data_IF_219980923405
#
_entry.id   IF_219980923405
#
_cell.length_a   1.000
_cell.length_b   1.000
_cell.length_c   1.000
_cell.angle_alpha   90.00
_cell.angle_beta   90.00
_cell.angle_gamma   90.00
#
_symmetry.space_group_name_H-M   'P 1'
#
loop_
_entity.id
_entity.type
_entity.pdbx_description
1 polymer ?
#
# COMPACT_ATOMS: atom_id res chain seq x y z
N UNK A 1 -87.06 -30.78 12.61
CA UNK A 1 -86.72 -30.18 13.71
C UNK A 1 -85.46 -29.77 13.83
N UNK A 2 -85.51 -27.93 14.26
CA UNK A 2 -84.66 -27.42 13.72
C UNK A 2 -83.06 -27.75 14.41
N UNK A 3 -81.83 -27.83 14.03
CA UNK A 3 -80.78 -27.73 14.72
C UNK A 3 -79.71 -26.71 14.00
N UNK A 4 -79.68 -25.19 13.80
CA UNK A 4 -79.12 -23.94 14.14
C UNK A 4 -78.04 -24.30 14.73
N UNK A 5 -76.55 -24.05 13.71
CA UNK A 5 -75.17 -23.61 14.62
C UNK A 5 -74.27 -23.96 13.45
N UNK A 6 -73.32 -22.74 13.08
CA UNK A 6 -72.76 -21.57 13.53
C UNK A 6 -71.66 -21.20 12.74
N UNK A 7 -71.77 -19.94 11.94
CA UNK A 7 -70.66 -18.93 12.14
C UNK A 7 -69.24 -19.44 11.50
N UNK A 8 -68.48 -19.25 10.31
CA UNK A 8 -67.22 -18.56 10.22
C UNK A 8 -67.32 -17.60 9.12
N UNK A 9 -67.36 -16.36 8.90
CA UNK A 9 -67.05 -15.38 7.62
C UNK A 9 -65.42 -15.45 7.52
N UNK A 10 -64.97 -16.20 7.11
CA UNK A 10 -63.70 -15.19 7.35
C UNK A 10 -63.41 -14.89 5.58
N UNK A 11 -63.38 -13.73 5.49
CA UNK A 11 -62.97 -12.49 4.29
C UNK A 11 -61.43 -12.69 4.38
N UNK A 12 -60.74 -13.01 3.40
CA UNK A 12 -59.57 -13.37 2.98
C UNK A 12 -58.93 -12.22 2.26
N UNK A 13 -59.13 -11.21 3.13
CA UNK A 13 -57.99 -9.91 2.41
C UNK A 13 -56.20 -10.41 1.57
N UNK A 14 -56.41 -10.96 1.09
CA UNK A 14 -55.31 -10.43 -0.09
C UNK A 14 -54.33 -9.26 0.10
N UNK A 15 -53.86 -9.14 1.23
CA UNK A 15 -53.12 -7.63 1.40
C UNK A 15 -51.87 -7.92 0.01
N UNK A 16 -51.99 -7.50 -1.26
CA UNK A 16 -50.35 -7.62 -2.11
C UNK A 16 -49.75 -6.53 -1.38
N UNK A 17 -49.11 -7.20 -0.64
CA UNK A 17 -48.23 -5.99 -0.41
C UNK A 17 -47.14 -6.20 -1.16
N UNK A 18 -47.12 -4.84 -2.25
CA UNK A 18 -45.87 -4.52 -3.01
C UNK A 18 -44.49 -4.61 -2.55
N UNK A 19 -43.68 -5.64 -2.88
CA UNK A 19 -42.32 -6.05 -2.62
C UNK A 19 -41.65 -4.81 -3.56
N UNK A 20 -41.82 -3.82 -3.36
CA UNK A 20 -40.52 -2.77 -3.65
C UNK A 20 -39.37 -3.39 -3.29
N UNK A 21 -38.55 -4.21 -3.66
CA UNK A 21 -37.35 -4.22 -3.52
C UNK A 21 -36.51 -2.74 -3.60
N UNK A 22 -35.83 -2.17 -2.78
CA UNK A 22 -35.23 -1.22 -2.90
C UNK A 22 -33.75 -1.58 -3.38
N UNK A 23 -33.57 -1.48 -4.52
CA UNK A 23 -32.59 -1.62 -5.00
C UNK A 23 -31.52 -1.02 -4.22
N UNK A 24 -30.44 -0.86 -3.42
CA UNK A 24 -29.67 -0.37 -3.02
C UNK A 24 -29.49 -0.49 -3.37
N UNK A 25 -28.75 0.37 -4.28
CA UNK A 25 -27.02 1.04 -5.28
C UNK A 25 -26.47 0.72 -4.01
N UNK A 26 -25.29 -0.30 -3.53
CA UNK A 26 -24.04 -0.01 -3.29
C UNK A 26 -23.38 1.00 -3.94
N UNK A 27 -23.56 2.30 -2.81
CA UNK A 27 -22.46 3.39 -3.26
C UNK A 27 -21.23 2.65 -2.61
N UNK A 28 -20.42 2.61 -4.01
CA UNK A 28 -19.09 2.43 -4.07
C UNK A 28 -18.09 3.56 -2.97
N UNK A 29 -17.86 3.87 -1.61
CA UNK A 29 -17.61 4.45 -1.31
C UNK A 29 -16.26 4.36 -1.36
N UNK A 30 -15.46 5.17 -2.05
CA UNK A 30 -13.99 4.63 -2.08
C UNK A 30 -13.21 4.22 -1.07
N UNK A 31 -12.67 2.96 -0.67
CA UNK A 31 -11.75 2.97 0.37
C UNK A 31 -11.23 3.92 0.82
N UNK A 32 -11.02 4.78 1.40
CA UNK A 32 -9.88 5.71 1.10
C UNK A 32 -8.63 4.86 1.59
N UNK A 33 -7.56 4.80 0.67
CA UNK A 33 -6.34 3.91 0.54
C UNK A 33 -5.53 3.91 1.74
N UNK A 34 -5.99 3.22 2.60
CA UNK A 34 -5.39 2.67 3.79
C UNK A 34 -4.04 3.02 3.66
N UNK A 35 -3.36 3.93 2.93
CA UNK A 35 -1.23 3.88 2.54
C UNK A 35 -1.13 5.27 2.85
N UNK A 36 -0.10 5.69 3.25
CA UNK A 36 0.84 6.94 3.95
C UNK A 36 0.81 7.77 2.93
N UNK A 37 -0.14 8.62 2.85
CA UNK A 37 0.31 10.07 1.62
C UNK A 37 1.87 10.64 1.18
N UNK A 38 2.22 10.39 0.35
CA UNK A 38 4.15 10.99 0.35
C UNK A 38 3.83 12.35 -0.20
N UNK A 39 3.57 12.92 0.72
CA UNK A 39 3.31 14.72 0.76
C UNK A 39 4.44 15.39 1.56
N UNK A 40 5.27 14.96 2.13
CA UNK A 40 6.43 15.98 2.77
C UNK A 40 7.56 15.53 1.85
N UNK A 41 8.47 16.77 1.57
CA UNK A 41 9.45 16.58 0.80
C UNK A 41 10.66 15.81 1.30
N UNK A 42 11.58 14.30 0.82
CA UNK A 42 12.34 13.67 1.29
C UNK A 42 13.71 14.85 1.99
N UNK A 43 13.60 15.31 2.72
CA UNK A 43 14.86 16.01 3.31
C UNK A 43 15.84 15.24 3.85
N UNK A 44 16.84 15.87 4.31
CA UNK A 44 18.68 14.87 4.65
C UNK A 44 18.13 13.89 6.11
N UNK A 45 17.36 14.36 6.97
CA UNK A 45 17.51 13.71 7.80
C UNK A 45 16.50 12.74 7.40
N UNK A 46 15.37 12.68 7.10
CA UNK A 46 14.19 11.36 6.79
C UNK A 46 15.17 10.42 5.85
N UNK A 47 15.98 11.16 4.55
CA UNK A 47 16.21 10.14 3.55
C UNK A 47 17.87 9.72 4.28
N UNK A 48 18.32 9.96 5.22
CA UNK A 48 19.26 9.62 6.26
C UNK A 48 18.34 7.97 7.11
N UNK A 49 17.95 8.51 7.70
CA UNK A 49 16.73 7.60 8.54
C UNK A 49 16.27 6.41 7.71
N UNK A 50 15.60 6.55 6.50
CA UNK A 50 15.06 5.74 5.47
C UNK A 50 16.39 4.86 5.08
N UNK A 51 17.15 5.63 4.29
CA UNK A 51 18.51 4.47 3.85
C UNK A 51 19.19 3.79 4.99
N UNK A 52 19.46 4.31 6.41
CA UNK A 52 19.52 3.06 7.15
C UNK A 52 18.39 2.45 8.01
N UNK A 53 17.22 2.58 7.50
CA UNK A 53 16.06 1.71 7.92
C UNK A 53 16.23 0.30 7.01
N UNK A 54 16.60 0.99 5.59
CA UNK A 54 16.45 -0.10 4.26
C UNK A 54 17.91 -0.67 3.95
N UNK A 55 19.23 -0.23 4.80
CA UNK A 55 20.76 -0.91 4.50
C UNK A 55 20.37 -1.76 5.91
N UNK A 56 20.06 -1.33 6.59
CA UNK A 56 20.79 -2.56 7.77
C UNK A 56 19.34 -3.21 8.40
N UNK A 57 18.04 -2.88 7.50
CA UNK A 57 16.68 -3.75 7.99
C UNK A 57 16.96 -5.10 7.44
N UNK A 58 17.01 -5.93 8.57
CA UNK A 58 16.87 -7.48 7.60
C UNK A 58 14.96 -7.46 7.28
N UNK A 59 14.86 -8.25 5.96
CA UNK A 59 13.74 -8.96 5.83
C UNK A 59 12.96 -10.04 6.58
N UNK A 60 11.94 -9.74 7.06
CA UNK A 60 11.00 -10.92 7.47
C UNK A 60 11.24 -11.97 7.16
N UNK A 61 11.40 -12.97 8.25
CA UNK A 61 11.59 -14.57 7.85
C UNK A 61 10.59 -14.78 6.67
N UNK A 62 9.40 -14.47 6.56
CA UNK A 62 8.20 -14.75 5.55
C UNK A 62 8.28 -13.91 4.22
N UNK A 63 9.11 -13.09 4.31
CA UNK A 63 9.35 -12.07 2.95
C UNK A 63 10.27 -13.12 2.01
N UNK A 64 9.94 -13.22 0.61
CA UNK A 64 10.85 -14.31 -0.40
C UNK A 64 10.81 -13.09 -2.09
N UNK A 65 11.70 -12.12 -0.98
CA UNK A 65 12.58 -11.54 -1.97
C UNK A 65 13.96 -10.79 -1.59
N UNK A 66 14.37 -10.48 -2.78
CA UNK A 66 16.21 -9.64 -2.44
C UNK A 66 15.71 -8.19 -2.69
N UNK A 67 16.63 -7.55 -2.11
CA UNK A 67 16.52 -6.35 -1.58
C UNK A 67 17.70 -5.61 -1.45
N UNK A 68 18.34 -4.99 -2.77
CA UNK A 68 19.95 -4.69 -2.60
C UNK A 68 19.76 -2.65 -2.40
N UNK A 69 20.53 -2.00 -1.68
CA UNK A 69 20.03 -0.51 -1.50
C UNK A 69 21.21 -0.03 -1.72
N UNK A 70 21.80 0.96 -2.09
CA UNK A 70 23.00 1.59 -2.48
C UNK A 70 22.11 3.32 -2.67
N UNK A 71 23.26 3.87 -1.45
CA UNK A 71 23.40 5.53 -1.87
C UNK A 71 24.48 5.91 -2.82
N UNK A 72 24.03 6.94 -3.12
CA UNK A 72 25.50 7.80 -4.32
C UNK A 72 24.58 9.02 -4.48
N UNK A 73 26.05 9.83 -4.62
CA UNK A 73 25.87 11.72 -4.72
C UNK A 73 25.46 11.60 -6.54
N UNK A 74 24.49 12.34 -7.23
CA UNK A 74 24.93 12.44 -8.39
C UNK A 74 25.11 14.32 -8.61
N UNK A 75 25.59 15.35 -9.62
CA UNK A 75 25.35 16.32 -9.89
C UNK A 75 24.01 16.46 -10.78
N UNK A 76 23.33 17.17 -10.50
CA UNK A 76 21.79 17.39 -11.43
C UNK A 76 22.03 19.20 -11.77
N UNK A 77 21.24 18.88 -12.47
CA UNK A 77 21.03 20.41 -13.51
C UNK A 77 19.62 20.85 -13.33
N UNK A 78 19.54 22.14 -12.50
CA UNK A 78 18.33 22.61 -12.36
C UNK A 78 18.27 23.82 -12.79
N UNK A 79 16.81 24.29 -12.68
CA UNK A 79 16.82 25.71 -13.18
C UNK A 79 17.53 26.96 -12.63
N UNK A 80 17.83 26.27 -11.66
CA UNK A 80 18.91 27.36 -10.47
C UNK A 80 20.08 27.11 -10.85
N UNK A 81 20.77 26.05 -11.22
CA UNK A 81 21.89 25.60 -11.27
C UNK A 81 22.13 24.34 -11.33
N UNK A 82 23.20 23.87 -11.47
CA UNK A 82 24.08 22.65 -11.31
C UNK A 82 23.62 22.35 -9.44
N UNK A 83 23.60 21.15 -8.79
CA UNK A 83 23.76 20.43 -7.29
C UNK A 83 24.04 19.30 -6.91
N UNK A 84 24.90 18.79 -6.31
CA UNK A 84 24.88 17.58 -6.02
C UNK A 84 23.67 17.34 -5.37
N UNK A 85 22.68 16.37 -5.50
CA UNK A 85 21.82 15.45 -5.34
C UNK A 85 22.19 14.07 -4.44
N UNK A 86 21.78 13.36 -3.41
CA UNK A 86 22.02 12.40 -2.72
C UNK A 86 20.89 11.62 -3.09
N UNK A 87 20.95 10.36 -3.88
CA UNK A 87 20.12 9.61 -4.34
C UNK A 87 20.19 7.95 -3.59
N UNK A 88 19.09 7.86 -3.30
CA UNK A 88 18.36 6.02 -3.16
C UNK A 88 18.73 5.25 -4.24
N UNK A 89 19.05 4.61 -4.55
CA UNK A 89 19.17 3.22 -5.52
C UNK A 89 18.48 2.06 -4.90
N UNK A 90 16.98 1.50 -5.48
CA UNK A 90 16.77 0.04 -4.98
C UNK A 90 17.03 -0.48 -5.92
N UNK A 91 17.73 -2.25 -5.70
CA UNK A 91 16.66 -2.85 -6.71
C UNK A 91 16.47 -3.87 -5.67
N UNK A 92 15.21 -4.25 -6.57
CA UNK A 92 14.49 -5.47 -5.87
C UNK A 92 13.69 -6.37 -6.66
N UNK A 93 14.15 -7.64 -6.27
CA UNK A 93 14.32 -9.18 -7.07
C UNK A 93 12.76 -9.99 -6.20
N UNK A 94 11.01 -9.44 -6.86
CA UNK A 94 10.06 -10.22 -5.92
C UNK A 94 10.63 -11.49 -7.45
N UNK A 95 10.43 -12.54 -5.57
CA UNK A 95 9.85 -14.25 -5.76
C UNK A 95 8.09 -13.94 -6.20
N UNK A 96 8.44 -15.84 -6.86
CA UNK A 96 7.42 -16.37 -7.37
C UNK A 96 6.76 -15.88 -8.94
N UNK A 97 5.59 -15.39 -8.60
CA UNK A 97 4.97 -15.35 -10.44
C UNK A 97 6.00 -14.14 -11.26
N UNK A 98 6.76 -12.97 -10.06
CA UNK A 98 7.50 -12.26 -10.92
C UNK A 98 9.02 -12.31 -10.80
N UNK A 99 9.57 -13.62 -10.77
CA UNK A 99 10.83 -14.09 -10.20
C UNK A 99 11.89 -13.67 -11.06
N UNK A 100 11.89 -13.64 -12.19
CA UNK A 100 12.41 -13.07 -13.32
C UNK A 100 12.86 -11.25 -13.94
N UNK A 101 11.95 -11.02 -13.02
CA UNK A 101 11.86 -9.55 -12.64
C UNK A 101 12.57 -8.74 -11.99
N UNK A 102 14.09 -8.04 -12.62
CA UNK A 102 14.40 -7.16 -11.77
C UNK A 102 13.73 -5.41 -11.71
N UNK A 103 13.82 -5.62 -11.09
CA UNK A 103 13.29 -3.64 -10.64
C UNK A 103 13.98 -2.92 -9.96
N UNK A 104 14.75 -1.60 -10.49
CA UNK A 104 15.77 -0.87 -10.04
C UNK A 104 14.80 0.40 -10.15
N UNK A 105 15.24 1.06 -9.27
CA UNK A 105 14.55 2.59 -9.18
C UNK A 105 15.17 3.71 -8.15
N UNK A 106 15.49 4.58 -9.00
CA UNK A 106 16.12 5.48 -8.32
C UNK A 106 15.67 6.73 -7.76
N UNK A 107 15.61 7.18 -6.48
CA UNK A 107 15.14 8.46 -5.31
C UNK A 107 15.90 9.09 -5.13
N UNK A 108 15.75 10.30 -5.96
CA UNK A 108 16.92 11.50 -5.85
C UNK A 108 16.12 12.50 -4.46
N UNK A 109 16.89 12.69 -3.50
CA UNK A 109 16.29 12.97 -2.37
C UNK A 109 15.40 14.60 -2.18
N UNK A 110 15.76 15.61 -3.34
CA UNK A 110 15.11 16.53 -3.24
C UNK A 110 14.28 16.68 -4.38
N UNK A 111 14.31 15.09 -5.12
CA UNK A 111 12.98 14.97 -6.41
C UNK A 111 11.66 13.88 -5.44
N UNK A 112 12.29 13.91 -4.59
CA UNK A 112 11.10 13.23 -3.63
C UNK A 112 10.76 13.04 -2.63
N UNK A 113 9.39 12.73 -2.72
CA UNK A 113 8.37 12.78 -1.31
C UNK A 113 8.44 11.69 -0.38
N UNK A 114 7.98 11.80 0.55
CA UNK A 114 7.94 10.49 1.25
C UNK A 114 6.60 10.72 2.50
N UNK A 115 5.97 9.74 3.00
CA UNK A 115 5.07 9.63 3.91
C UNK A 115 5.26 8.32 5.20
N UNK A 116 4.81 8.83 6.51
CA UNK A 116 5.01 7.78 7.50
C UNK A 116 3.70 7.69 7.83
N UNK A 117 3.19 6.26 8.01
CA UNK A 117 1.85 6.30 9.17
C UNK A 117 2.54 4.89 10.40
N UNK A 118 1.59 4.78 11.72
CA UNK A 118 2.33 3.79 12.37
C UNK A 118 0.80 2.77 12.03
N UNK A 119 1.00 1.62 11.58
CA UNK A 119 0.21 0.93 11.27
C UNK A 119 0.02 -0.28 12.44
N UNK A 120 -0.90 -1.21 12.39
CA UNK A 120 -0.85 -2.51 12.75
C UNK A 120 -0.72 -3.65 12.08
N UNK A 121 0.21 -4.45 11.86
CA UNK A 121 0.57 -5.56 11.11
C UNK A 121 0.62 -7.06 11.77
N UNK A 122 0.03 -7.75 11.38
CA UNK A 122 0.13 -9.34 11.95
C UNK A 122 0.67 -10.06 12.03
N UNK A 123 2.24 -9.46 11.68
CA UNK A 123 3.75 -10.22 12.17
C UNK A 123 3.89 -9.50 13.05
N UNK A 124 4.02 -7.92 13.43
CA UNK A 124 4.90 -7.78 14.60
C UNK A 124 4.25 -6.63 15.59
N UNK A 125 2.56 -6.76 15.65
CA UNK A 125 1.81 -5.86 16.29
C UNK A 125 1.93 -4.43 15.28
N UNK A 126 2.31 -3.08 16.26
CA UNK A 126 2.99 -1.99 16.03
C UNK A 126 3.92 -2.03 14.50
N UNK A 127 4.22 -1.32 13.40
CA UNK A 127 5.08 -1.40 12.85
C UNK A 127 4.91 0.26 12.05
N UNK A 128 5.86 0.63 11.77
CA UNK A 128 5.75 2.50 10.87
C UNK A 128 5.66 1.90 9.38
N UNK A 129 5.04 1.85 8.43
CA UNK A 129 4.69 2.31 7.35
C UNK A 129 5.29 3.47 6.65
N UNK A 130 6.23 3.40 5.81
CA UNK A 130 6.74 4.51 5.29
C UNK A 130 6.29 4.28 3.39
N UNK A 131 6.37 5.08 2.32
CA UNK A 131 5.83 5.73 1.63
C UNK A 131 7.11 6.39 0.96
N UNK A 132 7.98 6.29 -0.54
CA UNK A 132 8.85 6.95 -1.26
C UNK A 132 7.70 7.36 -2.51
N UNK A 133 7.85 8.60 -2.46
CA UNK A 133 8.13 9.07 -4.48
C UNK A 133 8.70 9.37 -5.10
N UNK A 134 8.89 8.94 -6.15
CA UNK A 134 10.08 9.67 -7.41
C UNK A 134 8.68 10.25 -8.11
N UNK A 135 9.34 12.07 -8.36
CA UNK A 135 8.62 12.80 -9.27
C UNK A 135 9.79 12.47 -10.85
N UNK A 136 9.15 11.69 -11.18
CA UNK A 136 9.62 11.21 -12.31
C UNK A 136 8.31 10.96 -13.64
N UNK A 137 8.93 10.63 -14.51
CA UNK A 137 8.24 10.03 -16.03
C UNK A 137 6.53 9.12 -15.68
N UNK A 138 7.18 7.69 -14.56
CA UNK A 138 6.33 6.83 -14.52
C UNK A 138 5.65 6.84 -13.47
N UNK A 139 6.02 8.02 -12.33
CA UNK A 139 5.46 7.60 -10.71
C UNK A 139 6.39 6.86 -9.83
N UNK A 140 7.55 6.46 -9.90
CA UNK A 140 7.72 4.99 -9.58
C UNK A 140 8.05 5.41 -7.88
N UNK A 141 7.29 4.20 -7.13
CA UNK A 141 7.46 4.41 -5.54
C UNK A 141 7.61 2.87 -4.78
N UNK A 142 8.51 3.24 -3.89
CA UNK A 142 8.28 2.23 -2.98
C UNK A 142 7.60 2.44 -1.71
N UNK A 143 7.30 1.24 -1.19
CA UNK A 143 6.51 1.43 0.10
C UNK A 143 7.29 0.51 1.02
N UNK A 144 7.43 0.63 2.38
CA UNK A 144 7.97 -0.59 2.96
C UNK A 144 7.05 -0.48 4.81
N UNK A 145 7.01 -1.63 5.81
CA UNK A 145 6.47 -1.53 7.06
C UNK A 145 7.92 -1.95 7.70
N UNK A 146 8.43 -1.25 8.80
CA UNK A 146 8.89 -1.90 9.62
C UNK A 146 8.59 -1.75 11.30
N UNK A 147 9.26 -2.75 12.02
CA UNK A 147 8.55 -3.42 13.32
C UNK A 147 9.56 -2.88 14.42
N UNK A 148 9.79 -1.60 14.04
CA UNK A 148 10.29 -0.58 15.15
C UNK A 148 11.51 -1.08 15.70
N UNK A 149 11.92 -2.65 15.60
CA UNK A 149 13.20 -3.48 15.97
C UNK A 149 14.40 -3.60 14.42
N UNK A 150 13.48 -2.84 13.44
CA UNK A 150 14.73 -3.04 12.27
C UNK A 150 14.45 -3.60 11.40
N UNK A 151 13.35 -4.62 11.34
CA UNK A 151 12.87 -5.55 10.81
C UNK A 151 12.57 -4.89 9.22
N UNK A 152 12.00 -5.25 8.50
CA UNK A 152 11.49 -4.88 7.02
C UNK A 152 10.08 -6.35 7.77
N UNK A 153 9.10 -6.04 7.42
CA UNK A 153 7.90 -6.92 7.40
C UNK A 153 6.82 -6.64 6.10
N UNK A 154 7.25 -5.83 5.94
CA UNK A 154 6.54 -5.89 4.11
C UNK A 154 7.12 -4.85 3.67
N UNK A 155 7.17 -5.28 2.09
CA UNK A 155 7.88 -4.53 1.11
C UNK A 155 7.46 -4.52 -0.28
N UNK A 156 6.95 -3.32 -0.63
CA UNK A 156 6.26 -3.45 -2.31
C UNK A 156 7.16 -1.86 -2.83
N UNK A 157 7.54 -2.23 -4.64
CA UNK A 157 8.01 -1.14 -5.50
C UNK A 157 7.06 -1.25 -6.11
N UNK A 158 6.54 -0.17 -7.05
CA UNK A 158 6.02 -0.02 -8.35
C UNK A 158 6.02 1.15 -8.90
N UNK A 159 4.97 1.60 -10.17
CA UNK A 159 4.97 2.94 -10.82
C UNK A 159 3.40 2.97 -11.01
N UNK A 160 3.49 3.94 -11.90
CA UNK A 160 1.61 3.93 -12.28
C UNK A 160 1.50 2.51 -13.56
N UNK A 161 1.93 1.93 -13.95
CA UNK A 161 1.94 0.76 -14.41
C UNK A 161 1.55 -0.69 -13.77
N UNK A 162 2.51 -0.54 -12.83
CA UNK A 162 2.83 -2.22 -12.40
C UNK A 162 3.34 -2.36 -10.58
N UNK A 163 2.93 -3.30 -10.19
CA UNK A 163 3.18 -3.22 -8.51
C UNK A 163 3.60 -4.26 -8.52
N UNK A 164 4.87 -3.99 -7.83
CA UNK A 164 6.08 -5.86 -7.41
C UNK A 164 5.81 -5.69 -5.93
N UNK A 165 4.87 -6.78 -5.45
CA UNK A 165 4.57 -7.00 -4.07
C UNK A 165 5.89 -8.20 -3.67
N UNK A 166 6.44 -7.74 -2.52
CA UNK A 166 7.45 -8.53 -1.74
C UNK A 166 6.28 -9.93 -1.21
N UNK A 167 6.41 -11.20 -2.00
CA UNK A 167 5.37 -11.94 -1.62
C UNK A 167 5.81 -12.89 -0.66
N UNK A 168 4.25 -13.35 -0.05
CA UNK A 168 4.53 -14.14 1.60
C UNK A 168 4.88 -15.65 0.38
N UNK A 169 5.97 -16.58 1.21
CA UNK A 169 5.69 -18.28 0.76
C UNK A 169 4.34 -18.71 0.22
N UNK A 170 3.52 -18.29 -0.75
CA UNK A 170 2.43 -19.56 -0.58
C UNK A 170 3.47 -20.98 -0.27
N UNK A 171 2.98 -21.44 1.24
CA UNK A 171 2.95 -23.10 1.11
C UNK A 171 2.23 -24.07 0.22
#
# INVERSE_FOLDING_TARGET
>A
MLKITSRLVLSFLIFVGSVVSLRAKAQIVPVASDEPAANAPLGAVDFENITKLLHAGKLGPHMKCELKVRTSKEDRRFSTGPRIVEVLEVVFYPRGFYADTKVKVRFPAELSTFGSKIVSTHWSGAGEDIKIEAHDTLDHWLRFIHDGKGNIVQFTMGNSLSTYPCMKKNE
#
